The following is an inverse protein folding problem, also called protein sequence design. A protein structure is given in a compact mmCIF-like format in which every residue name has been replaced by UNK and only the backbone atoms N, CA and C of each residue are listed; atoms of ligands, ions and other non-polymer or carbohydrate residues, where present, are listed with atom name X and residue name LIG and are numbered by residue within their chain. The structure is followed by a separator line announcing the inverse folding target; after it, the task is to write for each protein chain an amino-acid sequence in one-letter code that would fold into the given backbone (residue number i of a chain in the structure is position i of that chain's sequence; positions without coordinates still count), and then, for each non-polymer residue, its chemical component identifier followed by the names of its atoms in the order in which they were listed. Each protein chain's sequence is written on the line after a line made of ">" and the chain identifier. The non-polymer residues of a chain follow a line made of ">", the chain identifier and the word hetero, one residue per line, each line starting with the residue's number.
data_IF_131607067125
#
_entry.id   IF_131607067125
#
_cell.length_a   1.000
_cell.length_b   1.000
_cell.length_c   1.000
_cell.angle_alpha   90.00
_cell.angle_beta   90.00
_cell.angle_gamma   90.00
#
_symmetry.space_group_name_H-M   'P 1'
#
loop_
_entity.id
_entity.type
_entity.pdbx_description
1 polymer ?
#
# COMPACT_ATOMS: atom_id res chain seq x y z
N UNK A 1 -11.65 0.31 6.40
CA UNK A 1 -11.81 0.95 5.44
C UNK A 1 -11.09 -0.18 4.77
N UNK A 2 -11.98 -0.27 3.08
CA UNK A 2 -11.51 -0.85 1.95
C UNK A 2 -9.57 -0.36 1.86
N UNK A 3 -8.66 -1.64 1.10
CA UNK A 3 -7.67 -1.23 0.58
C UNK A 3 -7.12 -2.58 -0.37
N UNK A 4 -6.41 -2.75 -1.52
CA UNK A 4 -5.31 -3.42 -2.11
C UNK A 4 -3.80 -3.52 -1.90
N UNK A 5 -3.90 -4.94 -0.93
CA UNK A 5 -2.84 -5.07 0.09
C UNK A 5 -1.77 -6.13 -0.38
N UNK A 6 -0.85 -6.27 -0.62
CA UNK A 6 0.22 -7.16 -0.58
C UNK A 6 0.46 -8.01 0.38
N UNK A 7 -0.20 -9.47 0.44
CA UNK A 7 0.13 -10.24 1.11
C UNK A 7 2.00 -10.73 1.52
N UNK A 8 1.93 -10.71 -0.08
CA UNK A 8 3.61 -11.37 -0.08
C UNK A 8 3.82 -10.80 -1.34
N UNK A 9 5.40 -10.55 -1.35
CA UNK A 9 6.21 -10.11 -2.58
C UNK A 9 6.35 -11.63 -3.46
N UNK A 10 5.03 -10.85 -5.12
CA UNK A 10 5.30 -12.10 -6.02
C UNK A 10 5.38 -11.03 -7.28
N UNK A 11 6.16 -11.67 -8.32
CA UNK A 11 6.23 -10.80 -9.47
C UNK A 11 5.39 -11.11 -10.32
N UNK A 12 4.49 -10.03 -10.50
CA UNK A 12 3.56 -9.96 -11.33
C UNK A 12 2.51 -11.12 -10.78
N UNK A 13 1.97 -11.37 -9.31
CA UNK A 13 1.12 -11.25 -8.39
C UNK A 13 -0.15 -11.00 -8.25
N UNK A 14 -1.52 -11.07 -8.13
CA UNK A 14 -2.27 -10.22 -8.05
C UNK A 14 -2.41 -9.51 -6.32
N UNK A 15 -3.30 -8.32 -6.22
CA UNK A 15 -3.34 -7.56 -5.45
C UNK A 15 -4.74 -8.40 -4.81
N UNK A 16 -4.86 -8.39 -3.56
CA UNK A 16 -6.14 -9.28 -2.63
C UNK A 16 -6.87 -7.42 -1.75
N UNK A 17 -8.47 -7.30 -2.54
CA UNK A 17 -9.09 -6.37 -1.90
C UNK A 17 -9.55 -6.95 -0.24
N UNK A 18 -9.60 -6.20 0.19
CA UNK A 18 -9.63 -6.42 2.08
C UNK A 18 -10.18 -5.18 2.63
N UNK A 19 -10.63 -5.33 3.98
CA UNK A 19 -10.88 -4.91 5.12
C UNK A 19 -10.02 -4.22 5.41
N UNK A 20 -9.44 -3.37 6.11
CA UNK A 20 -8.08 -2.73 6.98
C UNK A 20 -8.95 -2.20 8.14
N UNK A 21 -8.05 -1.66 8.89
CA UNK A 21 -8.18 -1.09 10.36
C UNK A 21 -8.44 0.31 9.64
N UNK A 22 -9.00 1.40 10.44
CA UNK A 22 -8.80 3.02 9.99
C UNK A 22 -7.49 3.06 10.75
N UNK A 23 -6.37 3.79 10.24
CA UNK A 23 -5.79 4.11 10.68
C UNK A 23 -5.41 4.88 11.52
N UNK A 24 -4.56 4.90 12.58
CA UNK A 24 -4.28 5.81 14.07
C UNK A 24 -3.65 7.43 13.45
N UNK A 25 -4.67 8.18 14.30
CA UNK A 25 -4.12 10.07 14.10
C UNK A 25 -3.24 10.25 15.23
N UNK A 26 -2.47 10.74 14.74
CA UNK A 26 -1.08 11.29 15.68
C UNK A 26 -1.09 12.58 14.88
N UNK A 27 -0.94 13.49 16.63
CA UNK A 27 -0.53 15.61 16.39
C UNK A 27 -0.38 15.93 15.16
N UNK A 28 0.49 15.15 13.71
CA UNK A 28 1.01 15.69 13.08
C UNK A 28 0.52 15.04 11.46
N UNK A 29 -0.57 13.98 11.92
CA UNK A 29 -0.95 13.65 10.54
C UNK A 29 -2.32 14.35 10.71
N UNK A 30 -2.72 14.29 9.07
CA UNK A 30 -3.93 14.10 8.25
C UNK A 30 -4.67 12.79 8.18
N UNK A 31 -6.25 12.74 8.58
CA UNK A 31 -7.01 11.70 7.83
C UNK A 31 -7.33 11.97 6.62
N UNK A 32 -7.09 11.67 5.65
CA UNK A 32 -7.86 11.90 3.84
C UNK A 32 -8.80 10.74 3.73
N UNK A 33 -10.15 11.09 3.66
CA UNK A 33 -10.60 10.40 2.61
C UNK A 33 -10.41 10.11 1.02
N UNK A 34 -9.95 8.91 0.81
CA UNK A 34 -9.51 8.97 -0.23
C UNK A 34 -10.76 8.38 -1.27
N UNK A 35 -11.09 9.86 -2.19
CA UNK A 35 -11.72 9.13 -3.93
C UNK A 35 -11.53 9.02 -4.89
N UNK A 36 -10.23 8.68 -5.02
CA UNK A 36 -9.04 8.15 -6.23
C UNK A 36 -7.88 7.95 -6.10
N UNK A 37 -7.13 7.48 -6.28
CA UNK A 37 -5.65 7.42 -6.12
C UNK A 37 -5.15 6.76 -7.60
N UNK A 38 -3.93 7.48 -8.15
CA UNK A 38 -2.98 7.54 -8.94
C UNK A 38 -2.40 6.25 -9.41
N UNK A 39 -2.32 5.32 -10.34
CA UNK A 39 -1.86 4.38 -10.46
C UNK A 39 -0.44 3.97 -10.84
N UNK A 40 1.08 3.92 -10.70
CA UNK A 40 2.45 4.37 -11.21
C UNK A 40 3.01 3.00 -11.34
N UNK A 41 4.04 2.99 -12.19
CA UNK A 41 4.91 2.46 -12.37
C UNK A 41 5.37 1.80 -10.99
N UNK A 42 5.86 2.74 -9.89
CA UNK A 42 6.22 2.17 -8.27
C UNK A 42 5.61 0.81 -7.99
N UNK A 43 4.47 0.89 -8.20
CA UNK A 43 3.43 0.10 -7.49
C UNK A 43 3.51 -1.01 -7.85
N UNK A 44 3.40 -1.41 -9.26
CA UNK A 44 4.27 -2.77 -9.39
C UNK A 44 5.82 -3.07 -9.09
N UNK A 45 6.40 -2.60 -8.82
CA UNK A 45 7.58 -2.37 -8.44
C UNK A 45 8.17 -2.75 -6.87
N UNK A 46 6.91 -1.66 -6.08
CA UNK A 46 7.08 -2.63 -4.87
C UNK A 46 6.28 -3.71 -4.84
N UNK A 47 5.00 -4.28 -5.23
CA UNK A 47 4.27 -5.81 -5.49
C UNK A 47 5.40 -5.96 -5.29
N UNK A 48 6.37 -6.48 -6.41
CA UNK A 48 7.13 -7.61 -6.82
C UNK A 48 8.33 -7.58 -5.82
N UNK A 49 8.63 -6.37 -5.15
CA UNK A 49 9.45 -6.33 -4.07
C UNK A 49 10.98 -6.24 -4.10
N UNK A 50 11.12 -5.04 -5.83
CA UNK A 50 12.24 -4.82 -6.22
C UNK A 50 12.94 -3.74 -5.33
N UNK A 51 12.32 -2.83 -4.07
CA UNK A 51 12.31 -2.07 -3.36
C UNK A 51 12.59 -2.46 -1.95
N UNK A 52 12.49 -3.57 -1.34
CA UNK A 52 12.82 -4.22 -0.01
C UNK A 52 13.97 -4.01 0.51
N UNK A 53 15.02 -3.63 -0.06
CA UNK A 53 16.08 -3.32 0.66
C UNK A 53 16.57 -1.57 0.94
N UNK A 54 15.78 -0.96 0.29
CA UNK A 54 15.90 0.19 0.38
C UNK A 54 14.53 1.48 1.05
N UNK A 55 13.73 0.90 1.18
CA UNK A 55 12.31 1.09 1.38
C UNK A 55 12.08 0.27 2.45
N UNK A 56 12.27 0.99 3.93
CA UNK A 56 12.72 0.28 5.30
C UNK A 56 10.50 0.82 5.23
N UNK A 57 9.43 -0.68 5.37
CA UNK A 57 8.15 -0.65 5.88
C UNK A 57 8.24 -0.57 7.59
N UNK A 58 7.41 0.15 7.94
CA UNK A 58 7.21 0.28 9.32
C UNK A 58 5.83 -0.47 9.56
#
# INVERSE_FOLDING_TARGET
>A
MKAFVVDKYQKKGALRLADMPEPELRDNDVLVEVHAAGVNLLDSKLRDGEFKLIVPYR
#
